data_IF_188080176958
#
_entry.id   IF_188080176958
#
_cell.length_a   1.000
_cell.length_b   1.000
_cell.length_c   1.000
_cell.angle_alpha   90.00
_cell.angle_beta   90.00
_cell.angle_gamma   90.00
#
_symmetry.space_group_name_H-M   'P 1'
#
loop_
_entity.id
_entity.type
_entity.pdbx_description
1 polymer ?
#
# COMPACT_ATOMS: atom_id res chain seq x y z
N UNK A 1 31.47 -92.04 -36.16
CA UNK A 1 32.69 -90.75 -37.02
C UNK A 1 33.06 -89.49 -36.61
N UNK A 2 33.68 -89.65 -35.88
CA UNK A 2 35.02 -88.38 -35.94
C UNK A 2 34.80 -86.64 -36.15
N UNK A 3 35.13 -85.56 -35.56
CA UNK A 3 36.20 -85.71 -35.09
C UNK A 3 36.64 -84.23 -35.33
N UNK A 4 37.55 -84.19 -34.21
CA UNK A 4 38.97 -82.74 -33.89
C UNK A 4 39.00 -81.67 -34.37
N UNK A 5 38.78 -80.51 -33.37
CA UNK A 5 39.89 -80.49 -32.67
C UNK A 5 39.89 -79.22 -32.26
N UNK A 6 40.18 -78.88 -31.04
CA UNK A 6 40.50 -77.11 -30.32
C UNK A 6 41.47 -76.80 -31.14
N UNK A 7 42.01 -75.72 -31.30
CA UNK A 7 43.10 -74.58 -30.06
C UNK A 7 42.64 -73.89 -29.69
N UNK A 8 43.09 -73.76 -28.29
CA UNK A 8 43.51 -72.38 -27.30
C UNK A 8 44.13 -71.05 -28.37
N UNK A 9 43.19 -69.92 -27.88
CA UNK A 9 44.68 -68.95 -27.66
C UNK A 9 44.23 -67.71 -26.65
N UNK A 10 45.09 -67.48 -25.80
CA UNK A 10 45.22 -66.91 -24.77
C UNK A 10 44.99 -65.34 -24.93
N UNK A 11 44.33 -64.42 -24.70
CA UNK A 11 44.05 -62.94 -24.66
C UNK A 11 44.08 -61.76 -23.41
N UNK A 12 45.36 -61.65 -22.93
CA UNK A 12 45.52 -61.18 -22.26
C UNK A 12 44.49 -59.30 -21.45
N UNK A 13 43.31 -59.63 -21.00
CA UNK A 13 43.07 -58.24 -20.18
C UNK A 13 43.36 -57.88 -19.52
N UNK A 14 44.13 -57.15 -19.79
CA UNK A 14 44.83 -55.47 -18.71
C UNK A 14 43.45 -54.92 -18.12
N UNK A 15 43.53 -55.19 -16.58
CA UNK A 15 42.27 -54.14 -16.11
C UNK A 15 42.96 -53.17 -16.03
N UNK A 16 42.60 -51.51 -16.59
CA UNK A 16 42.98 -50.51 -16.76
C UNK A 16 42.26 -50.00 -15.51
N UNK A 17 42.88 -49.88 -14.34
CA UNK A 17 42.21 -49.20 -13.21
C UNK A 17 42.23 -48.19 -12.69
N UNK A 18 42.34 -47.46 -13.76
CA UNK A 18 42.81 -46.14 -13.07
C UNK A 18 41.73 -44.88 -14.34
N UNK A 19 40.55 -45.20 -14.42
CA UNK A 19 39.85 -44.07 -15.49
C UNK A 19 38.63 -43.37 -14.09
N UNK A 20 38.16 -44.62 -13.31
CA UNK A 20 37.24 -43.95 -12.57
C UNK A 20 37.60 -42.54 -11.61
N UNK A 21 38.90 -42.55 -11.20
CA UNK A 21 39.70 -42.10 -10.07
C UNK A 21 39.71 -41.01 -10.84
N UNK A 22 40.10 -40.57 -12.08
CA UNK A 22 40.65 -39.96 -12.74
C UNK A 22 39.04 -39.12 -13.01
N UNK A 23 37.87 -39.61 -13.83
CA UNK A 23 36.68 -39.09 -14.41
C UNK A 23 36.10 -38.37 -12.65
N UNK A 24 36.18 -38.76 -11.56
CA UNK A 24 35.46 -38.06 -10.17
C UNK A 24 36.08 -36.92 -9.66
N UNK A 25 37.79 -36.70 -9.87
CA UNK A 25 39.21 -35.91 -9.79
C UNK A 25 38.59 -34.69 -10.87
N UNK A 26 38.11 -34.93 -11.95
CA UNK A 26 37.76 -33.98 -13.11
C UNK A 26 36.46 -33.36 -12.92
N UNK A 27 35.31 -34.43 -12.61
CA UNK A 27 34.48 -34.01 -12.24
C UNK A 27 33.92 -32.97 -10.54
N UNK A 28 34.40 -33.07 -9.68
CA UNK A 28 34.63 -32.21 -8.10
C UNK A 28 35.45 -30.76 -8.47
N UNK A 29 37.17 -30.91 -10.10
CA UNK A 29 37.13 -29.66 -10.01
C UNK A 29 36.86 -29.00 -10.86
N UNK A 30 35.51 -30.09 -12.16
CA UNK A 30 34.46 -28.83 -12.30
C UNK A 30 33.54 -27.85 -11.61
N UNK A 31 32.96 -28.49 -10.94
CA UNK A 31 32.05 -28.48 -9.99
C UNK A 31 32.68 -27.62 -9.12
N UNK A 32 34.04 -27.39 -8.31
CA UNK A 32 34.62 -26.16 -8.04
C UNK A 32 34.71 -25.41 -8.76
N UNK A 33 34.98 -25.41 -10.20
CA UNK A 33 35.68 -24.22 -10.87
C UNK A 33 34.44 -23.12 -11.30
N UNK A 34 33.55 -24.26 -11.53
CA UNK A 34 31.63 -23.45 -11.72
C UNK A 34 31.19 -22.90 -10.54
N UNK A 35 31.58 -23.57 -9.20
CA UNK A 35 31.13 -23.32 -8.33
C UNK A 35 31.54 -21.59 -8.11
N UNK A 36 33.18 -21.08 -8.09
CA UNK A 36 33.97 -20.32 -7.80
C UNK A 36 33.63 -19.74 -9.43
N UNK A 37 33.09 -19.04 -10.35
CA UNK A 37 32.63 -18.38 -11.62
C UNK A 37 31.46 -17.97 -11.35
N UNK A 38 30.61 -18.75 -10.31
CA UNK A 38 29.23 -18.19 -10.14
C UNK A 38 29.11 -17.31 -9.30
N UNK A 39 29.84 -17.91 -8.11
CA UNK A 39 30.50 -16.75 -6.97
C UNK A 39 31.22 -15.00 -7.50
N UNK A 40 32.02 -15.57 -8.03
CA UNK A 40 32.76 -14.24 -9.01
C UNK A 40 31.58 -13.41 -9.48
N UNK A 41 31.14 -14.19 -10.59
CA UNK A 41 29.91 -13.63 -11.15
C UNK A 41 28.85 -12.82 -10.21
N UNK A 42 27.99 -13.53 -9.58
CA UNK A 42 27.59 -13.25 -8.17
C UNK A 42 28.34 -11.91 -7.88
N UNK A 43 29.51 -11.69 -7.21
CA UNK A 43 30.17 -10.87 -7.00
C UNK A 43 30.71 -9.67 -7.60
N UNK A 44 30.40 -10.03 -8.71
CA UNK A 44 30.41 -9.11 -9.90
C UNK A 44 29.42 -8.25 -10.06
N UNK A 45 28.51 -8.69 -10.29
CA UNK A 45 27.12 -8.65 -10.65
C UNK A 45 26.64 -7.26 -9.50
N UNK A 46 26.92 -7.33 -7.87
CA UNK A 46 26.61 -7.25 -6.95
C UNK A 46 27.81 -5.81 -6.76
N UNK A 47 28.97 -5.73 -7.15
CA UNK A 47 30.13 -4.76 -7.18
C UNK A 47 29.59 -3.78 -8.16
N UNK A 48 29.16 -3.99 -9.17
CA UNK A 48 29.49 -2.80 -10.66
C UNK A 48 27.51 -2.76 -11.06
N UNK A 49 26.57 -3.25 -10.09
CA UNK A 49 25.38 -2.47 -9.92
C UNK A 49 24.47 -3.39 -11.20
N UNK A 50 24.81 -4.88 -11.47
CA UNK A 50 23.74 -5.38 -12.65
C UNK A 50 22.95 -6.08 -11.69
N UNK A 51 22.93 -6.42 -10.60
CA UNK A 51 21.87 -6.96 -9.65
C UNK A 51 21.51 -5.41 -8.78
N UNK A 52 20.70 -4.67 -8.89
CA UNK A 52 20.10 -3.94 -7.68
C UNK A 52 19.53 -4.37 -6.49
N UNK A 53 20.31 -4.47 -5.34
CA UNK A 53 19.93 -4.89 -4.24
C UNK A 53 18.76 -3.80 -3.91
N UNK A 54 17.67 -3.61 -3.49
CA UNK A 54 16.37 -3.22 -2.80
C UNK A 54 17.35 -2.20 -1.71
N UNK A 55 17.70 -1.02 -2.09
CA UNK A 55 18.65 -0.57 -1.10
C UNK A 55 17.52 0.23 0.05
N UNK A 56 17.74 -0.33 1.36
CA UNK A 56 17.03 0.28 2.14
C UNK A 56 17.30 2.08 3.03
N UNK A 57 17.27 2.58 1.71
CA UNK A 57 17.30 3.83 1.56
C UNK A 57 16.28 4.41 2.10
N UNK A 58 14.85 4.09 1.82
CA UNK A 58 13.75 4.66 2.26
C UNK A 58 13.31 4.18 3.94
N UNK A 59 14.22 3.24 4.88
CA UNK A 59 13.96 3.37 6.53
C UNK A 59 15.12 4.83 7.08
N UNK A 60 15.79 4.89 6.31
CA UNK A 60 16.58 6.12 6.92
C UNK A 60 15.61 7.77 7.38
N UNK A 61 14.71 7.03 6.72
CA UNK A 61 13.49 8.77 7.25
C UNK A 61 12.39 8.69 8.05
N UNK A 62 12.26 7.19 8.54
CA UNK A 62 11.37 6.82 9.20
C UNK A 62 11.19 7.92 10.83
N UNK A 63 10.64 8.40 10.60
CA UNK A 63 10.52 8.93 11.58
C UNK A 63 10.30 8.59 13.26
N UNK A 64 10.74 8.66 14.25
CA UNK A 64 10.16 8.12 15.58
C UNK A 64 9.15 8.05 15.80
N UNK A 65 8.47 6.63 16.56
CA UNK A 65 7.00 6.92 16.60
C UNK A 65 7.03 7.56 18.40
N UNK A 66 6.85 9.18 17.87
CA UNK A 66 6.38 10.05 19.07
C UNK A 66 5.02 9.92 18.98
N UNK A 67 4.56 9.43 20.12
CA UNK A 67 3.06 10.03 20.41
C UNK A 67 3.01 11.34 20.88
N UNK A 68 2.14 11.92 20.32
CA UNK A 68 1.46 13.64 20.56
C UNK A 68 0.86 13.23 21.95
N UNK A 69 0.45 14.96 22.46
CA UNK A 69 -0.52 14.68 23.31
C UNK A 69 -1.87 14.97 23.44
N UNK A 70 -2.31 14.51 22.16
CA UNK A 70 -3.89 14.26 21.43
C UNK A 70 -4.13 15.00 20.66
N UNK A 71 -4.97 15.29 19.95
CA UNK A 71 -5.42 16.15 18.66
C UNK A 71 -6.66 16.84 18.83
N UNK A 72 -7.24 16.35 19.55
CA UNK A 72 -8.65 16.26 20.41
C UNK A 72 -8.49 17.57 21.55
N UNK A 73 -9.23 18.14 22.18
CA UNK A 73 -9.56 18.02 23.66
C UNK A 73 -10.21 17.55 23.70
N UNK A 74 -10.30 16.42 24.05
CA UNK A 74 -11.57 15.47 24.83
C UNK A 74 -11.12 15.50 26.40
N UNK A 75 -12.50 15.87 26.74
CA UNK A 75 -12.59 15.92 28.67
C UNK A 75 -12.66 14.70 28.85
N UNK A 76 -11.33 14.62 29.64
CA UNK A 76 -11.26 13.37 30.54
C UNK A 76 -12.30 12.72 31.22
N UNK A 77 -12.36 11.66 30.94
CA UNK A 77 -13.47 10.70 31.50
C UNK A 77 -14.74 10.52 30.80
N UNK A 78 -15.29 11.27 29.16
CA UNK A 78 -16.40 11.38 28.54
C UNK A 78 -15.82 10.63 26.80
N UNK A 79 -16.79 9.61 26.83
CA UNK A 79 -16.64 8.71 25.42
C UNK A 79 -16.88 9.78 24.58
N UNK A 80 -16.62 9.61 23.20
CA UNK A 80 -16.66 10.98 22.07
C UNK A 80 -18.33 10.44 21.69
N UNK A 81 -18.77 11.69 21.39
CA UNK A 81 -20.36 11.55 21.32
C UNK A 81 -19.87 10.90 19.27
N UNK A 82 -19.95 10.03 18.85
CA UNK A 82 -19.72 10.01 17.85
C UNK A 82 -21.16 9.73 16.55
N UNK A 83 -22.07 9.57 16.83
CA UNK A 83 -23.34 10.10 16.42
C UNK A 83 -23.63 11.20 16.19
N UNK A 84 -23.05 12.51 17.11
CA UNK A 84 -23.06 13.80 16.70
C UNK A 84 -22.11 14.17 16.07
N UNK A 85 -21.00 13.61 15.60
CA UNK A 85 -19.34 13.70 14.94
C UNK A 85 -20.09 13.62 13.76
N UNK A 86 -20.70 12.27 13.15
CA UNK A 86 -21.08 11.56 11.91
C UNK A 86 -22.38 12.82 11.50
N UNK A 87 -23.01 13.01 12.12
CA UNK A 87 -24.15 13.84 11.70
C UNK A 87 -23.61 15.25 11.10
N UNK A 88 -22.22 16.09 11.97
CA UNK A 88 -21.94 17.29 11.47
C UNK A 88 -21.15 16.69 10.56
N UNK A 89 -20.35 15.98 10.31
CA UNK A 89 -19.14 16.02 9.55
C UNK A 89 -19.77 15.31 8.04
N UNK A 90 -20.72 14.57 7.98
CA UNK A 90 -21.11 13.70 6.78
C UNK A 90 -21.77 14.67 5.30
N UNK A 91 -21.71 15.95 5.93
CA UNK A 91 -22.20 16.59 5.07
C UNK A 91 -21.00 17.11 3.98
N UNK A 92 -20.03 17.13 4.65
CA UNK A 92 -18.38 17.11 3.90
C UNK A 92 -17.87 16.09 3.47
N UNK A 93 -18.22 14.94 3.33
CA UNK A 93 -18.09 13.38 2.57
C UNK A 93 -18.78 13.10 1.22
N UNK A 94 -17.85 12.43 0.76
CA UNK A 94 -18.45 12.52 -0.76
C UNK A 94 -18.11 10.97 -1.26
N UNK A 95 -18.96 10.45 -2.24
CA UNK A 95 -18.43 8.98 -3.10
C UNK A 95 -18.07 9.58 -4.66
N UNK A 96 -17.15 8.52 -5.07
CA UNK A 96 -16.16 8.83 -6.26
C UNK A 96 -15.98 8.48 -7.05
N UNK A 97 -16.36 8.56 -8.37
CA UNK A 97 -17.16 7.63 -9.09
C UNK A 97 -15.88 7.54 -10.52
N UNK A 98 -14.78 7.22 -10.76
CA UNK A 98 -14.10 7.00 -12.05
C UNK A 98 -14.46 5.88 -13.12
N UNK A 99 -14.46 6.68 -14.01
CA UNK A 99 -14.48 5.76 -15.45
C UNK A 99 -13.47 5.59 -16.00
N UNK A 100 -13.08 4.53 -15.91
CA UNK A 100 -11.55 4.27 -16.68
C UNK A 100 -12.04 2.90 -17.88
N UNK A 101 -10.85 3.30 -18.91
CA UNK A 101 -11.42 2.35 -20.37
C UNK A 101 -11.59 0.95 -20.27
N UNK A 102 -11.77 0.09 -19.28
CA UNK A 102 -11.92 -1.25 -18.97
C UNK A 102 -12.88 -1.60 -17.66
N UNK A 103 -13.10 -0.63 -17.20
CA UNK A 103 -14.02 -0.55 -15.26
C UNK A 103 -14.43 0.88 -14.72
N UNK A 104 -14.68 0.83 -13.62
CA UNK A 104 -15.13 1.69 -13.09
C UNK A 104 -14.42 1.59 -11.52
N UNK A 105 -13.82 2.29 -11.19
CA UNK A 105 -13.16 2.73 -9.79
C UNK A 105 -14.14 3.05 -8.88
N UNK A 106 -13.82 2.70 -7.35
CA UNK A 106 -15.01 3.79 -6.40
C UNK A 106 -14.45 4.00 -5.33
N UNK A 107 -14.72 4.77 -4.93
CA UNK A 107 -13.77 5.39 -3.75
C UNK A 107 -14.65 6.61 -2.62
N UNK A 108 -14.17 7.06 -1.80
CA UNK A 108 -14.71 8.47 -1.36
C UNK A 108 -14.12 9.57 -1.47
N UNK A 109 -14.41 10.94 -0.58
CA UNK A 109 -13.29 12.17 -0.43
C UNK A 109 -13.88 12.62 0.56
N UNK A 110 -12.92 14.07 0.80
CA UNK A 110 -13.33 14.90 1.76
C UNK A 110 -13.49 16.30 0.66
N UNK A 111 -14.35 17.13 1.26
CA UNK A 111 -14.41 18.85 0.76
C UNK A 111 -13.61 19.21 1.38
N UNK A 112 -12.23 19.87 0.67
CA UNK A 112 -11.41 20.65 1.83
C UNK A 112 -11.53 22.36 1.34
N UNK A 113 -12.60 22.51 0.31
CA UNK A 113 -12.74 24.03 -0.12
C UNK A 113 -14.38 24.23 -0.15
N UNK A 114 -15.01 25.10 0.43
CA UNK A 114 -16.46 25.91 -0.72
C UNK A 114 -16.20 25.74 -2.53
N UNK A 115 -14.96 25.88 -2.43
CA UNK A 115 -15.03 26.15 -3.80
C UNK A 115 -14.65 25.01 -5.05
N UNK A 116 -15.45 23.71 -4.05
CA UNK A 116 -15.36 22.78 -4.70
C UNK A 116 -14.16 21.77 -4.61
N UNK A 117 -12.77 22.20 -3.93
CA UNK A 117 -11.80 21.25 -3.84
C UNK A 117 -11.95 20.10 -3.14
N UNK A 118 -11.71 18.56 -3.37
CA UNK A 118 -11.84 17.65 -2.63
C UNK A 118 -10.81 16.78 -2.60
N UNK A 119 -10.13 16.53 -1.40
CA UNK A 119 -8.73 15.17 -1.85
C UNK A 119 -9.76 13.91 -1.36
N UNK A 120 -9.24 12.41 -2.24
CA UNK A 120 -8.69 11.62 -2.50
C UNK A 120 -7.88 11.04 -2.36
N UNK A 121 -7.63 10.08 -2.71
CA UNK A 121 -6.66 8.75 -3.21
C UNK A 121 -6.32 8.89 -4.36
N UNK A 122 -4.99 8.84 -4.75
CA UNK A 122 -4.52 8.89 -6.24
C UNK A 122 -5.10 7.68 -6.77
N UNK A 123 -4.88 6.14 -6.10
CA UNK A 123 -5.42 4.53 -6.83
C UNK A 123 -6.55 4.95 -7.14
N UNK A 124 -7.78 6.05 -6.33
CA UNK A 124 -9.32 6.16 -6.56
C UNK A 124 -9.54 6.53 -7.87
N UNK A 125 -8.53 7.42 -8.84
CA UNK A 125 -9.15 8.11 -10.17
C UNK A 125 -7.48 8.30 -10.47
N UNK A 126 -6.94 7.12 -10.54
CA UNK A 126 -5.91 6.79 -11.59
C UNK A 126 -6.48 6.41 -13.00
N UNK A 127 -5.77 7.03 -14.21
CA UNK A 127 -6.40 6.27 -15.14
C UNK A 127 -8.03 6.99 -15.74
N UNK A 128 -8.54 7.57 -14.66
CA UNK A 128 -9.98 7.78 -14.97
C UNK A 128 -9.84 8.64 -16.45
N UNK A 129 -10.72 8.67 -17.14
CA UNK A 129 -11.57 9.33 -18.17
C UNK A 129 -12.12 10.23 -17.81
N UNK A 130 -13.35 9.98 -16.55
CA UNK A 130 -14.02 10.58 -16.51
C UNK A 130 -14.38 10.52 -15.05
N UNK A 131 -14.50 11.90 -13.98
CA UNK A 131 -14.64 11.82 -12.74
C UNK A 131 -15.97 12.18 -12.36
N UNK A 132 -17.04 11.44 -11.57
CA UNK A 132 -18.54 11.66 -10.95
C UNK A 132 -18.07 11.91 -9.67
N UNK A 133 -18.79 12.92 -8.84
CA UNK A 133 -18.41 12.91 -7.33
C UNK A 133 -20.07 13.03 -7.02
N UNK A 134 -20.90 12.36 -6.11
CA UNK A 134 -22.13 12.55 -5.29
C UNK A 134 -21.96 13.06 -4.59
N UNK A 135 -22.57 13.99 -3.86
CA UNK A 135 -22.19 14.82 -2.64
C UNK A 135 -23.43 13.44 -1.67
N UNK A 136 -23.43 14.39 -0.65
CA UNK A 136 -24.41 13.51 0.74
C UNK A 136 -25.62 14.03 0.68
N UNK A 137 -26.37 14.61 -0.37
CA UNK A 137 -27.63 15.54 -0.79
C UNK A 137 -28.16 14.03 -1.89
N UNK A 138 -27.04 13.56 -2.58
CA UNK A 138 -27.77 12.72 -3.54
C UNK A 138 -27.17 13.65 -4.98
N UNK A 139 -26.60 14.82 -5.30
CA UNK A 139 -26.47 15.66 -6.50
C UNK A 139 -25.15 15.22 -6.86
N UNK A 140 -25.15 14.74 -8.10
CA UNK A 140 -23.78 15.06 -9.22
C UNK A 140 -22.86 15.55 -9.63
N UNK A 141 -22.33 15.57 -9.76
CA UNK A 141 -21.13 16.58 -9.94
C UNK A 141 -20.03 15.87 -11.26
N UNK A 142 -19.79 16.45 -12.21
CA UNK A 142 -18.16 15.98 -13.24
C UNK A 142 -16.99 16.98 -12.04
N UNK A 143 -16.29 16.34 -11.85
CA UNK A 143 -15.05 17.09 -11.24
C UNK A 143 -13.40 16.39 -12.60
N UNK A 144 -12.81 17.46 -12.12
CA UNK A 144 -11.46 17.83 -12.71
C UNK A 144 -10.31 17.09 -11.89
N UNK A 145 -9.56 16.59 -12.38
CA UNK A 145 -7.97 15.85 -11.86
C UNK A 145 -7.27 17.82 -11.51
N UNK A 146 -6.77 18.13 -10.48
CA UNK A 146 -6.15 19.36 -9.95
C UNK A 146 -4.37 19.07 -9.87
N UNK A 147 -4.31 18.01 -8.70
CA UNK A 147 -2.99 17.51 -8.95
C UNK A 147 -3.16 15.95 -8.23
N UNK A 148 -1.56 14.95 -8.32
CA UNK A 148 -1.78 14.20 -7.76
C UNK A 148 -0.60 13.69 -7.26
N UNK A 149 -0.36 13.10 -5.94
CA UNK A 149 0.46 12.79 -5.34
C UNK A 149 1.10 11.55 -5.53
N UNK A 150 1.72 10.33 -6.24
CA UNK A 150 1.65 8.84 -6.18
C UNK A 150 2.58 8.36 -4.76
N UNK A 151 3.37 9.48 -4.13
CA UNK A 151 4.05 9.10 -3.26
C UNK A 151 3.36 9.05 -1.82
N UNK A 152 2.39 9.82 -1.82
CA UNK A 152 1.89 9.31 -0.94
C UNK A 152 -0.29 9.19 -0.61
N UNK A 153 -0.09 8.50 -1.62
CA UNK A 153 -1.68 7.95 -2.45
C UNK A 153 -2.63 8.89 -2.74
N UNK A 154 -2.26 10.71 -2.77
CA UNK A 154 -3.08 11.41 -2.54
C UNK A 154 -3.37 12.24 -3.85
N UNK A 155 -4.45 12.59 -3.99
CA UNK A 155 -5.28 13.14 -5.26
C UNK A 155 -6.02 14.58 -4.76
N UNK A 156 -5.87 15.56 -5.67
CA UNK A 156 -7.11 16.78 -5.23
C UNK A 156 -7.75 16.80 -6.64
N UNK A 157 -8.99 16.66 -6.70
CA UNK A 157 -9.87 16.75 -7.89
C UNK A 157 -10.75 18.36 -7.28
N UNK A 158 -11.86 18.89 -8.87
CA UNK A 158 -12.31 19.65 -8.39
C UNK A 158 -13.36 19.84 -9.05
N UNK A 159 -14.95 20.12 -8.46
CA UNK A 159 -16.20 20.03 -8.58
C UNK A 159 -16.18 20.76 -10.13
N UNK A 160 -16.66 20.96 -11.20
CA UNK A 160 -17.13 21.31 -12.37
C UNK A 160 -18.61 22.00 -12.11
N UNK A 161 -18.69 23.23 -11.55
CA UNK A 161 -19.83 24.50 -11.10
C UNK A 161 -20.26 23.62 -9.99
N UNK A 162 -18.99 24.19 -9.00
CA UNK A 162 -19.61 23.70 -7.22
C UNK A 162 -20.71 24.56 -6.60
N UNK A 163 -21.68 23.93 -6.12
CA UNK A 163 -22.91 24.91 -5.31
C UNK A 163 -21.89 25.36 -4.36
N UNK A 164 -22.66 26.59 -3.67
CA UNK A 164 -22.53 27.34 -3.07
C UNK A 164 -22.50 27.15 -1.56
N UNK A 165 -23.40 26.30 -0.91
CA UNK A 165 -23.34 25.64 0.42
C UNK A 165 -22.46 24.30 0.64
N UNK A 166 -21.45 24.40 0.03
CA UNK A 166 -20.71 23.01 0.11
C UNK A 166 -20.10 23.29 1.64
N UNK A 167 -19.87 22.30 2.36
CA UNK A 167 -19.18 22.74 3.54
C UNK A 167 -17.71 21.66 4.21
N UNK A 168 -16.48 22.50 3.81
CA UNK A 168 -15.30 21.83 4.26
C UNK A 168 -14.80 21.29 5.44
N UNK A 169 -14.35 20.26 5.25
CA UNK A 169 -13.83 19.76 6.53
C UNK A 169 -12.75 20.49 7.23
N UNK A 170 -12.61 20.39 8.89
CA UNK A 170 -11.13 21.46 9.20
C UNK A 170 -10.35 20.12 9.82
N UNK A 171 -9.03 20.65 9.49
CA UNK A 171 -8.18 19.88 9.32
C UNK A 171 -7.31 19.83 11.42
N UNK A 172 -6.85 18.66 11.90
CA UNK A 172 -6.48 18.62 13.31
C UNK A 172 -4.83 18.88 12.42
N UNK A 173 -4.66 18.90 13.81
CA UNK A 173 -2.53 19.05 13.77
C UNK A 173 -2.01 17.61 13.86
N UNK A 174 -2.01 17.06 13.19
CA UNK A 174 -1.47 15.76 12.81
C UNK A 174 -0.38 15.27 14.05
N UNK A 175 0.67 16.07 13.62
CA UNK A 175 2.21 16.02 14.87
C UNK A 175 1.78 16.32 16.08
N UNK A 176 0.11 16.54 16.68
CA UNK A 176 -0.54 16.03 18.09
C UNK A 176 -0.95 14.77 18.47
N UNK A 177 -1.28 13.66 17.24
CA UNK A 177 -2.01 12.53 17.29
C UNK A 177 -0.92 12.08 18.52
N UNK A 178 -1.96 11.43 19.55
CA UNK A 178 -1.50 10.12 20.38
C UNK A 178 -2.24 8.73 19.91
N UNK A 179 -1.50 8.12 20.08
CA UNK A 179 -1.95 6.73 20.19
C UNK A 179 -2.43 6.12 20.96
N UNK A 180 -4.15 5.43 20.86
CA UNK A 180 -4.87 5.52 21.68
C UNK A 180 -6.13 6.43 21.61
N UNK A 181 -5.72 7.46 20.64
CA UNK A 181 -6.49 8.86 20.67
C UNK A 181 -8.32 7.82 19.75
N UNK A 182 -9.17 8.33 20.47
CA UNK A 182 -10.20 7.94 19.40
C UNK A 182 -10.25 8.73 18.11
N UNK A 183 -11.24 7.55 16.92
CA UNK A 183 -11.21 8.52 15.65
C UNK A 183 -12.33 7.61 15.13
N UNK A 184 -12.94 8.28 14.11
CA UNK A 184 -13.60 7.63 13.39
C UNK A 184 -13.84 7.34 11.59
N UNK A 185 -13.55 6.73 11.28
CA UNK A 185 -13.21 6.57 9.63
C UNK A 185 -14.88 6.63 9.06
N UNK A 186 -14.78 7.26 7.95
CA UNK A 186 -15.91 7.80 7.15
C UNK A 186 -15.42 7.39 5.89
N UNK A 187 -16.53 6.75 5.03
CA UNK A 187 -16.47 6.93 3.65
C UNK A 187 -18.13 6.50 3.07
N UNK A 188 -18.14 7.36 1.43
CA UNK A 188 -19.42 6.92 0.87
C UNK A 188 -19.52 6.23 -0.28
N UNK A 189 -18.90 5.18 -0.11
CA UNK A 189 -18.89 4.35 -1.43
C UNK A 189 -20.20 4.29 -2.44
N UNK A 190 -21.07 4.48 -1.89
CA UNK A 190 -22.21 4.37 -2.94
C UNK A 190 -23.01 5.65 -3.14
N UNK A 191 -22.38 6.47 -2.51
CA UNK A 191 -23.19 7.72 -2.70
C UNK A 191 -24.67 8.06 -1.95
N UNK A 192 -25.10 6.63 -1.15
CA UNK A 192 -26.73 6.71 -0.61
C UNK A 192 -26.62 7.24 1.04
N UNK A 193 -25.39 6.80 1.31
CA UNK A 193 -25.27 6.23 3.18
C UNK A 193 -24.00 6.12 2.94
N UNK A 194 -23.44 6.97 4.81
CA UNK A 194 -22.25 7.26 4.66
C UNK A 194 -21.97 5.68 5.78
N UNK A 195 -20.82 5.20 5.17
CA UNK A 195 -20.30 3.90 6.12
C UNK A 195 -19.01 4.58 7.35
N UNK A 196 -19.54 4.42 8.44
CA UNK A 196 -18.79 5.02 9.81
C UNK A 196 -18.16 4.13 10.63
N UNK A 197 -17.04 3.90 10.31
CA UNK A 197 -16.53 2.96 11.64
C UNK A 197 -15.23 3.64 12.71
N UNK A 198 -15.45 2.99 13.95
CA UNK A 198 -14.73 3.77 14.89
C UNK A 198 -13.95 2.87 15.28
N UNK A 199 -12.44 3.60 15.93
CA UNK A 199 -11.72 2.77 16.43
C UNK A 199 -10.59 3.58 17.48
N UNK A 200 -9.06 2.99 17.18
CA UNK A 200 -7.83 3.96 17.85
C UNK A 200 -7.07 4.25 17.27
N UNK A 201 -6.22 5.72 17.09
CA UNK A 201 -4.81 5.32 16.86
C UNK A 201 -3.95 4.10 17.47
N UNK A 202 -3.74 3.15 16.62
CA UNK A 202 -2.99 2.02 16.82
C UNK A 202 -1.65 2.33 17.01
N UNK A 203 -1.04 3.16 15.74
CA UNK A 203 0.44 3.85 15.64
C UNK A 203 0.84 4.81 14.72
N UNK A 204 1.45 5.52 14.81
CA UNK A 204 2.00 6.49 14.85
C UNK A 204 3.71 6.47 13.39
N UNK A 205 3.66 6.84 12.35
CA UNK A 205 4.74 7.30 11.17
C UNK A 205 4.94 5.87 11.51
N UNK A 206 4.21 4.90 10.88
CA UNK A 206 4.12 3.41 10.18
C UNK A 206 4.48 3.59 8.76
N UNK A 207 5.71 3.41 8.53
CA UNK A 207 6.22 2.64 6.79
C UNK A 207 5.02 1.56 6.65
N UNK A 208 4.03 2.10 5.52
CA UNK A 208 3.31 1.55 4.48
C UNK A 208 3.77 1.17 3.19
N UNK A 209 3.57 0.26 2.71
CA UNK A 209 3.89 -0.26 1.10
C UNK A 209 2.68 0.24 0.50
N UNK A 210 2.67 1.29 -0.65
CA UNK A 210 1.80 1.69 -1.86
C UNK A 210 2.12 1.12 -2.51
N UNK A 211 1.46 -0.18 -3.42
CA UNK A 211 1.92 -0.19 -5.07
C UNK A 211 1.17 0.54 -5.81
N UNK A 212 2.21 1.47 -6.51
CA UNK A 212 1.70 2.13 -7.70
C UNK A 212 1.31 1.65 -8.93
N UNK A 213 0.71 2.26 -9.93
CA UNK A 213 -0.30 1.22 -11.04
C UNK A 213 0.76 0.78 -11.75
N UNK A 214 1.90 1.33 -12.21
CA UNK A 214 3.49 1.00 -12.46
C UNK A 214 3.95 -0.28 -11.80
N UNK A 215 3.58 -0.61 -10.64
CA UNK A 215 3.68 -1.99 -9.96
C UNK A 215 5.55 -1.41 -8.94
N UNK A 216 5.43 -0.51 -8.70
CA UNK A 216 6.86 -0.08 -7.85
C UNK A 216 6.79 0.49 -6.14
N UNK A 217 6.67 -0.02 -5.71
CA UNK A 217 6.52 0.07 -3.90
C UNK A 217 6.85 1.27 -3.57
N UNK A 218 5.89 2.41 -2.56
CA UNK A 218 5.91 3.02 -2.74
C UNK A 218 6.19 3.04 -0.77
N UNK A 219 7.01 3.42 -0.19
CA UNK A 219 7.03 3.51 1.11
C UNK A 219 6.54 5.27 2.32
N UNK A 220 5.32 5.31 2.40
CA UNK A 220 5.11 6.22 3.13
C UNK A 220 4.26 6.22 4.90
N UNK A 221 4.99 7.36 5.05
CA UNK A 221 4.38 7.55 6.59
C UNK A 221 3.09 7.50 6.91
N UNK A 222 2.34 6.13 7.97
CA UNK A 222 1.02 6.14 8.15
C UNK A 222 0.10 6.66 9.48
N UNK A 223 -0.78 6.83 9.26
CA UNK A 223 -1.46 6.99 10.93
C UNK A 223 -1.96 5.78 11.19
N UNK A 224 -1.67 4.43 11.89
CA UNK A 224 -2.36 3.00 11.87
C UNK A 224 -3.73 3.16 12.85
N UNK A 225 -4.81 2.67 12.36
CA UNK A 225 -5.82 2.57 13.33
C UNK A 225 -6.83 1.43 12.87
N UNK A 226 -7.38 0.61 13.90
CA UNK A 226 -8.20 -0.60 14.09
C UNK A 226 -9.93 -0.02 13.67
N UNK A 227 -9.80 0.76 13.05
CA UNK A 227 -11.20 1.34 12.84
C UNK A 227 -11.26 0.36 11.38
N UNK A 228 -12.70 -0.21 10.89
CA UNK A 228 -12.72 -1.21 9.98
C UNK A 228 -12.15 0.06 8.61
N UNK A 229 -11.06 -0.37 7.98
CA UNK A 229 -11.34 0.48 6.46
C UNK A 229 -11.68 -0.84 5.29
N UNK A 230 -13.04 -0.61 4.32
CA UNK A 230 -12.83 -1.68 3.52
C UNK A 230 -13.43 -0.75 2.08
N UNK A 231 -13.09 -1.87 0.88
CA UNK A 231 -13.31 -1.18 -0.41
C UNK A 231 -14.17 -0.30 -1.07
N UNK A 232 -13.99 0.91 -1.09
CA UNK A 232 -14.79 2.24 -0.86
C UNK A 232 -14.93 3.38 0.00
N UNK A 233 -14.01 2.82 1.36
CA UNK A 233 -13.76 3.82 2.35
C UNK A 233 -12.80 4.44 1.40
N UNK A 234 -11.87 4.17 1.01
CA UNK A 234 -10.65 4.90 0.72
C UNK A 234 -11.01 6.19 0.13
N UNK A 235 -9.78 7.21 0.06
CA UNK A 235 -10.06 8.60 0.11
C UNK A 235 -11.02 9.34 0.92
N UNK A 236 -11.91 8.88 1.60
CA UNK A 236 -12.35 9.28 2.76
C UNK A 236 -11.99 9.85 3.80
N UNK A 237 -12.12 10.71 4.48
CA UNK A 237 -11.72 11.13 6.04
C UNK A 237 -11.40 10.40 7.12
N UNK A 238 -10.63 10.36 8.13
CA UNK A 238 -10.99 9.87 9.08
C UNK A 238 -11.31 11.38 10.16
N UNK A 239 -11.53 11.33 11.41
CA UNK A 239 -11.93 11.75 12.19
C UNK A 239 -11.69 11.63 13.47
N UNK A 240 -11.40 13.47 14.21
CA UNK A 240 -11.10 12.74 15.93
C UNK A 240 -12.72 13.01 16.39
N UNK A 241 -12.34 13.61 17.92
CA UNK A 241 -13.34 12.98 18.55
C UNK A 241 -14.05 15.02 18.20
N UNK A 242 -13.06 15.71 17.86
CA UNK A 242 -13.50 17.17 17.97
C UNK A 242 -13.89 17.08 15.82
N UNK A 243 -14.28 16.66 15.54
CA UNK A 243 -14.87 16.12 13.93
C UNK A 243 -13.59 16.84 13.20
N UNK A 244 -12.25 17.02 13.12
CA UNK A 244 -11.51 17.27 12.62
C UNK A 244 -10.94 16.31 11.79
N UNK A 245 -10.00 16.73 10.72
CA UNK A 245 -9.89 15.41 9.78
C UNK A 245 -8.22 15.39 10.53
N UNK A 246 -7.96 13.70 10.68
CA UNK A 246 -6.28 13.64 11.19
C UNK A 246 -5.94 12.61 9.85
N UNK A 247 -6.33 11.96 8.92
CA UNK A 247 -5.98 11.84 8.16
C UNK A 247 -6.86 11.24 6.72
N UNK A 248 -6.60 10.56 5.78
CA UNK A 248 -7.49 10.01 4.52
C UNK A 248 -6.83 8.62 4.23
N UNK A 249 -8.09 7.99 4.24
CA UNK A 249 -8.13 6.40 4.57
C UNK A 249 -7.99 5.74 3.64
N UNK A 250 -6.73 5.12 3.06
CA UNK A 250 -6.50 3.71 1.88
C UNK A 250 -6.77 2.65 2.61
N UNK A 251 -6.97 1.82 1.49
CA UNK A 251 -7.64 0.43 1.90
C UNK A 251 -6.71 -0.77 1.20
N UNK A 252 -5.76 0.12 0.30
CA UNK A 252 -4.75 -1.21 -0.33
C UNK A 252 -3.29 -0.73 0.57
N UNK A 253 -3.56 0.27 1.00
CA UNK A 253 -2.21 -0.14 2.26
C UNK A 253 -1.88 -1.31 2.57
N UNK A 254 -0.68 -1.99 3.05
CA UNK A 254 -0.52 -3.08 3.90
C UNK A 254 0.78 -2.99 4.40
N UNK A 255 1.07 -3.69 5.80
CA UNK A 255 2.19 -3.53 6.43
C UNK A 255 2.75 -4.20 5.65
N UNK A 256 4.08 -4.37 5.19
CA UNK A 256 4.85 -5.34 4.10
C UNK A 256 5.12 -6.51 5.23
N UNK A 257 4.32 -7.27 6.03
CA UNK A 257 5.41 -8.38 6.76
C UNK A 257 4.19 -9.83 7.04
N UNK A 258 2.71 -9.46 6.28
CA UNK A 258 2.04 -10.51 6.09
C UNK A 258 1.11 -11.01 5.02
N UNK A 259 0.89 -11.37 4.40
CA UNK A 259 -0.47 -11.64 2.93
C UNK A 259 -2.18 -11.96 3.92
N UNK A 260 -1.53 -11.96 5.31
CA UNK A 260 -3.05 -12.83 6.05
C UNK A 260 -3.89 -11.36 7.02
N UNK A 261 -3.65 -10.54 7.03
CA UNK A 261 -4.35 -9.80 7.59
C UNK A 261 -3.95 -8.39 7.64
N UNK A 262 -5.67 -7.79 6.75
CA UNK A 262 -5.74 -6.28 6.05
C UNK A 262 -5.99 -5.41 7.67
N UNK A 263 -4.40 -4.92 8.11
CA UNK A 263 -4.65 -4.29 8.86
C UNK A 263 -5.32 -2.70 8.52
N UNK A 264 -6.76 -2.11 9.16
CA UNK A 264 -6.89 -0.80 8.45
C UNK A 264 -6.29 0.35 8.90
N UNK A 265 -5.48 0.66 7.68
CA UNK A 265 -4.39 2.06 7.35
C UNK A 265 -5.28 3.35 7.16
N UNK A 266 -5.00 4.33 8.20
CA UNK A 266 -5.20 5.76 7.70
C UNK A 266 -3.94 6.31 7.05
N UNK A 267 -3.79 7.25 6.05
CA UNK A 267 -2.69 7.64 5.51
C UNK A 267 -3.27 9.09 6.54
N UNK A 268 -2.23 9.84 7.29
CA UNK A 268 -2.18 10.95 7.48
C UNK A 268 -1.13 12.17 6.93
#
# INVERSE_FOLDING_TARGET
DQGMAQPEDGGNASRGGSSAASHIVTAVVAALVAAALCLGVGYFALTYGWVSTPTTTSLTNVQSNKSGTGSATAKTGEAADWKTVASEVSGSVVSIQAALSNGTAKGSGAIVSAKGYIVTNNHVISGAQQIQVTLSNGQMYTAQVVGTDTTTDLAVIKLDNPPSDLKAVEFADSDKLAVGEDVMAIGNPLGYDDTATTGIVSALNRPVTVTDDSGSDIVTNAVQIDAAINPGNSGGPTFNAAGQVIGINSSIASTATSSDSAGSIGIG
#
